data_IF_118844867027
#
_entry.id   IF_118844867027
#
_cell.length_a   1.000
_cell.length_b   1.000
_cell.length_c   1.000
_cell.angle_alpha   90.00
_cell.angle_beta   90.00
_cell.angle_gamma   90.00
#
_symmetry.space_group_name_H-M   'P 1'
#
loop_
_entity.id
_entity.type
_entity.pdbx_description
1 polymer ?
#
# COMPACT_ATOMS: atom_id res chain seq x y z
N UNK A 1 15.61 -11.88 -22.20
CA UNK A 1 14.38 -11.38 -22.00
C UNK A 1 13.23 -11.19 -22.17
N UNK A 2 12.30 -11.87 -22.56
CA UNK A 2 11.17 -11.82 -23.06
C UNK A 2 10.06 -10.61 -22.61
N UNK A 3 10.38 -9.39 -22.45
CA UNK A 3 9.11 -9.19 -21.58
C UNK A 3 7.79 -8.91 -22.72
N UNK A 4 6.45 -9.00 -22.28
CA UNK A 4 5.32 -9.61 -22.62
C UNK A 4 4.98 -8.08 -23.29
N UNK A 5 4.23 -8.07 -24.99
CA UNK A 5 4.10 -7.12 -25.71
C UNK A 5 2.20 -6.98 -25.40
N UNK A 6 2.22 -7.60 -23.89
CA UNK A 6 0.37 -7.86 -23.43
C UNK A 6 0.37 -6.96 -22.44
N UNK A 7 -1.04 -6.24 -22.30
CA UNK A 7 -1.13 -4.89 -21.44
C UNK A 7 -0.84 -5.47 -19.80
N UNK A 8 -0.19 -5.09 -18.93
CA UNK A 8 0.29 -5.10 -17.66
C UNK A 8 -1.07 -5.36 -17.33
N UNK A 9 -1.59 -6.19 -16.41
CA UNK A 9 -2.47 -6.44 -15.60
C UNK A 9 -2.09 -5.59 -14.34
N UNK A 10 -2.95 -4.60 -13.95
CA UNK A 10 -2.67 -4.51 -12.56
C UNK A 10 -3.32 -5.18 -11.89
N UNK A 11 -3.15 -6.61 -11.15
CA UNK A 11 -3.23 -7.28 -10.24
C UNK A 11 -2.78 -6.57 -8.42
N UNK A 12 -3.86 -6.41 -7.77
CA UNK A 12 -3.59 -5.82 -6.33
C UNK A 12 -3.18 -7.65 -4.87
N UNK A 13 -2.21 -7.65 -4.52
CA UNK A 13 -1.37 -8.29 -3.90
C UNK A 13 -2.04 -9.11 -2.56
N UNK A 14 -2.96 -8.50 -1.98
CA UNK A 14 -4.10 -8.64 -1.33
C UNK A 14 -3.67 -7.46 -0.01
N UNK A 15 -4.52 -7.33 0.92
CA UNK A 15 -4.23 -6.35 2.32
C UNK A 15 -2.60 -6.20 2.32
N UNK A 16 -2.05 -5.25 3.17
CA UNK A 16 -0.92 -4.68 3.84
C UNK A 16 -0.93 -3.82 4.79
N UNK A 17 -0.39 -4.31 5.56
CA UNK A 17 -0.03 -3.27 7.14
C UNK A 17 0.84 -1.92 6.82
N UNK A 18 0.40 -0.53 7.12
CA UNK A 18 1.28 0.77 6.80
C UNK A 18 1.88 0.80 7.68
N UNK A 19 3.20 0.88 7.72
CA UNK A 19 4.01 0.91 8.58
C UNK A 19 4.66 2.46 8.62
N UNK A 20 5.15 2.45 7.67
CA UNK A 20 5.24 4.26 7.67
C UNK A 20 5.47 5.05 6.40
N UNK A 21 5.22 6.33 6.61
CA UNK A 21 5.19 7.44 4.90
C UNK A 21 6.16 7.76 5.50
N UNK A 22 7.26 7.56 4.30
CA UNK A 22 8.07 8.63 3.62
C UNK A 22 7.81 9.85 3.44
N UNK A 23 8.37 11.12 3.40
CA UNK A 23 8.16 11.97 2.50
C UNK A 23 8.64 11.90 0.92
N UNK A 24 7.79 12.68 -0.06
CA UNK A 24 7.77 12.52 -1.09
C UNK A 24 6.83 10.65 -1.97
N UNK A 25 6.41 10.44 -1.54
CA UNK A 25 5.19 9.20 -1.85
C UNK A 25 5.24 8.17 -1.84
N UNK A 26 6.38 7.18 -0.86
CA UNK A 26 6.65 6.20 -0.57
C UNK A 26 6.33 5.71 0.41
N UNK A 27 5.51 4.68 0.56
CA UNK A 27 4.88 3.58 2.19
C UNK A 27 5.82 2.71 2.45
N UNK A 28 6.10 2.52 3.37
CA UNK A 28 6.71 0.86 3.79
C UNK A 28 5.50 0.42 4.46
N UNK A 29 4.92 -0.63 3.56
CA UNK A 29 3.80 -1.70 3.78
C UNK A 29 4.53 -3.15 4.55
N UNK A 30 3.64 -4.19 5.62
CA UNK A 30 4.19 -4.58 6.28
C UNK A 30 3.04 -6.11 5.59
N UNK A 31 3.49 -7.18 4.97
CA UNK A 31 2.80 -7.98 4.21
C UNK A 31 2.50 -9.11 5.92
N UNK A 32 0.74 -8.68 5.98
CA UNK A 32 0.54 -9.86 7.22
C UNK A 32 0.66 -11.72 7.32
N UNK A 33 1.18 -11.93 6.23
CA UNK A 33 1.48 -13.56 5.91
C UNK A 33 2.90 -13.42 6.03
N UNK A 34 3.95 -12.80 5.53
CA UNK A 34 5.16 -13.20 5.56
C UNK A 34 5.94 -12.12 6.95
N UNK A 35 5.57 -11.36 7.46
CA UNK A 35 5.99 -10.48 8.12
C UNK A 35 7.16 -9.29 7.58
N UNK A 36 7.41 -9.79 5.56
CA UNK A 36 8.15 -8.84 5.57
C UNK A 36 7.63 -7.37 4.98
N UNK A 37 8.73 -6.52 5.30
CA UNK A 37 8.60 -5.03 5.39
C UNK A 37 9.23 -4.77 3.89
N UNK A 38 8.22 -4.00 2.91
CA UNK A 38 9.08 -3.37 1.66
C UNK A 38 7.88 -1.97 1.46
N UNK A 39 9.02 -1.46 0.65
CA UNK A 39 8.11 0.01 -0.12
C UNK A 39 7.71 -0.03 -1.44
N UNK A 40 6.01 0.55 -1.24
CA UNK A 40 5.66 0.79 -2.27
C UNK A 40 5.37 2.48 -2.58
N UNK A 41 5.37 2.95 -3.69
CA UNK A 41 4.42 3.91 -4.14
C UNK A 41 3.42 4.00 -3.49
N UNK A 42 3.11 5.33 -2.78
CA UNK A 42 1.95 5.28 -2.08
C UNK A 42 0.60 5.79 -2.96
N UNK A 43 0.64 6.32 -4.25
CA UNK A 43 -0.42 6.39 -5.34
C UNK A 43 -0.75 4.97 -5.41
N UNK A 44 -0.26 3.73 -5.62
CA UNK A 44 -0.60 2.59 -5.67
C UNK A 44 -0.88 1.53 -4.74
N UNK A 45 -1.57 2.16 -3.26
CA UNK A 45 -2.01 1.90 -2.05
C UNK A 45 -3.21 2.01 -2.15
N UNK A 46 -4.72 1.21 -1.98
CA UNK A 46 -5.54 1.65 -2.08
C UNK A 46 -6.04 0.84 -0.74
N UNK A 47 -6.85 1.86 0.27
CA UNK A 47 -8.15 1.43 1.19
C UNK A 47 -8.59 -0.35 1.26
N UNK A 48 -7.88 -0.90 1.62
CA UNK A 48 -9.22 -1.86 1.85
C UNK A 48 -10.29 -2.16 2.75
N UNK A 49 -11.82 -2.15 2.04
CA UNK A 49 -12.56 -2.14 2.50
C UNK A 49 -13.12 -3.84 3.05
N UNK A 50 -12.55 -4.61 3.00
CA UNK A 50 -12.90 -5.65 3.76
C UNK A 50 -13.96 -5.98 5.32
N UNK A 51 -13.96 -6.84 5.50
CA UNK A 51 -14.23 -7.08 6.94
C UNK A 51 -13.06 -6.82 7.42
N UNK A 52 -13.67 -5.93 8.88
CA UNK A 52 -12.84 -5.47 9.90
C UNK A 52 -11.14 -6.44 10.06
N UNK A 53 -10.45 -5.28 9.77
CA UNK A 53 -9.22 -6.09 9.85
C UNK A 53 -9.26 -5.52 11.54
N UNK A 54 -9.47 -6.10 12.79
CA UNK A 54 -9.51 -5.77 14.14
C UNK A 54 -8.22 -5.29 14.02
N UNK A 55 -7.48 -3.57 13.87
CA UNK A 55 -6.55 -2.72 14.22
C UNK A 55 -7.59 -1.39 14.11
N UNK A 56 -7.72 -0.75 15.90
CA UNK A 56 -7.69 0.61 16.03
C UNK A 56 -6.80 1.57 15.70
N UNK A 57 -7.15 2.51 14.78
CA UNK A 57 -6.35 3.52 13.74
C UNK A 57 -5.37 3.40 12.49
N UNK A 58 -6.35 3.90 11.71
CA UNK A 58 -5.99 5.21 10.78
C UNK A 58 -6.55 6.01 10.68
N UNK A 59 -7.15 7.14 10.96
CA UNK A 59 -7.66 8.64 10.41
C UNK A 59 -6.53 9.60 9.64
N UNK A 60 -6.76 9.86 8.22
CA UNK A 60 -5.48 10.25 7.29
C UNK A 60 -5.95 11.80 7.70
N UNK A 61 -5.63 13.11 8.19
CA UNK A 61 -5.99 14.15 7.46
C UNK A 61 -4.99 14.67 6.86
N UNK A 62 -5.59 14.64 5.78
CA UNK A 62 -4.61 15.37 4.74
C UNK A 62 -4.96 17.07 4.78
N UNK A 63 -3.54 17.19 5.37
CA UNK A 63 -3.59 19.09 5.64
C UNK A 63 -2.72 19.19 4.51
N UNK A 64 -3.49 20.18 3.52
CA UNK A 64 -2.61 20.64 2.82
C UNK A 64 -2.10 22.18 2.77
N UNK A 65 -0.60 22.01 2.37
CA UNK A 65 0.26 22.92 2.55
C UNK A 65 -0.43 24.23 1.66
N UNK A 66 -0.56 26.03 2.48
CA UNK A 66 -0.76 26.95 1.64
C UNK A 66 0.72 27.61 1.60
#
# INVERSE_FOLDING_TARGET
LRLFLGKLKSSWSGPSTVVNMCPYSAIEVEDTSSNQRFKVNGQRLNEYLGEEIDQEKSSITLANPQ
#
